data_IF_314083675744
#
_entry.id   IF_314083675744
#
_cell.length_a   1.000
_cell.length_b   1.000
_cell.length_c   1.000
_cell.angle_alpha   90.00
_cell.angle_beta   90.00
_cell.angle_gamma   90.00
#
_symmetry.space_group_name_H-M   'P 1'
#
loop_
_entity.id
_entity.type
_entity.pdbx_description
1 polymer ?
#
# COMPACT_ATOMS: atom_id res chain seq x y z
N UNK A 1 13.61 3.66 4.64
CA UNK A 1 12.28 4.29 3.47
C UNK A 1 11.01 3.46 2.89
N UNK A 2 11.51 2.00 2.81
CA UNK A 2 10.98 0.65 2.99
C UNK A 2 9.72 0.79 3.87
N UNK A 3 9.91 1.38 5.14
CA UNK A 3 8.25 1.04 5.87
C UNK A 3 7.77 2.14 5.63
N UNK A 4 7.96 3.40 5.33
CA UNK A 4 7.41 4.39 5.36
C UNK A 4 6.58 4.18 3.54
N UNK A 5 7.56 3.77 2.69
CA UNK A 5 6.56 2.93 1.33
C UNK A 5 5.30 1.88 2.01
N UNK A 6 5.55 1.21 2.53
CA UNK A 6 5.10 0.02 2.93
C UNK A 6 3.84 0.44 4.06
N UNK A 7 4.55 1.56 4.97
CA UNK A 7 3.09 2.38 5.47
C UNK A 7 2.34 3.13 4.34
N UNK A 8 2.70 3.97 3.40
CA UNK A 8 1.88 4.80 2.42
C UNK A 8 0.56 4.11 2.01
N UNK A 9 1.72 2.36 1.79
CA UNK A 9 0.41 1.40 0.83
C UNK A 9 0.27 0.16 1.41
N UNK A 10 -0.35 0.66 3.21
CA UNK A 10 -1.22 0.02 4.08
C UNK A 10 -0.47 -1.39 3.48
N UNK A 11 0.95 -1.96 3.85
CA UNK A 11 1.29 -3.44 3.65
C UNK A 11 1.04 -3.76 5.09
N UNK A 12 0.08 -4.80 5.94
CA UNK A 12 0.19 -5.28 6.98
C UNK A 12 0.86 -6.56 7.04
N UNK A 13 1.96 -7.21 6.23
CA UNK A 13 2.94 -8.29 6.80
C UNK A 13 4.15 -7.82 5.90
N UNK A 14 5.40 -7.98 6.83
CA UNK A 14 7.07 -7.92 6.01
C UNK A 14 7.11 -9.32 5.71
N UNK A 15 7.70 -9.27 4.36
CA UNK A 15 8.29 -10.26 3.70
C UNK A 15 9.56 -10.53 4.60
N UNK A 16 9.66 -11.92 4.35
CA UNK A 16 11.48 -12.46 4.88
C UNK A 16 12.20 -11.78 4.44
N UNK A 17 13.62 -11.76 5.38
CA UNK A 17 14.89 -11.09 5.14
C UNK A 17 15.32 -11.02 3.80
N UNK A 18 15.07 -12.61 3.50
CA UNK A 18 15.99 -12.97 2.53
C UNK A 18 15.52 -12.41 0.49
N UNK A 19 13.97 -12.31 0.85
CA UNK A 19 13.20 -11.48 -0.35
C UNK A 19 13.26 -10.25 -0.43
N UNK A 20 13.68 -9.76 0.76
CA UNK A 20 14.17 -7.94 0.81
C UNK A 20 15.49 -8.02 0.49
N UNK A 21 16.57 -8.61 0.69
CA UNK A 21 17.84 -8.26 0.43
C UNK A 21 17.98 -8.45 -1.82
N UNK A 22 16.97 -9.76 -1.74
CA UNK A 22 17.14 -9.61 -3.71
C UNK A 22 16.99 -8.38 -4.27
N UNK A 23 15.38 -7.95 -3.43
CA UNK A 23 14.92 -6.98 -3.95
C UNK A 23 15.65 -5.80 -3.99
N UNK A 24 15.92 -5.38 -3.13
CA UNK A 24 17.03 -4.46 -2.62
C UNK A 24 18.80 -4.23 -4.14
N UNK A 25 19.12 -5.74 -3.90
CA UNK A 25 20.23 -5.60 -4.68
C UNK A 25 19.76 -5.35 -6.49
N UNK A 26 18.61 -5.89 -6.49
CA UNK A 26 18.33 -5.45 -7.86
C UNK A 26 17.82 -4.22 -8.18
N UNK A 27 17.29 -3.67 -7.05
CA UNK A 27 17.52 -1.50 -7.02
C UNK A 27 18.07 -1.35 -7.08
N UNK A 28 19.47 -1.70 -6.27
CA UNK A 28 20.77 -0.78 -6.31
C UNK A 28 21.14 -1.30 -7.63
N UNK A 29 21.33 -2.22 -8.52
CA UNK A 29 21.79 -2.86 -9.48
C UNK A 29 21.41 -1.83 -10.54
N UNK A 30 19.97 -2.01 -10.92
CA UNK A 30 18.49 -1.45 -11.79
C UNK A 30 19.02 0.09 -11.32
N UNK A 31 18.65 0.97 -10.13
CA UNK A 31 19.06 2.29 -10.08
C UNK A 31 20.46 2.75 -10.67
N UNK A 32 21.98 2.10 -10.31
CA UNK A 32 23.36 2.51 -10.39
C UNK A 32 23.02 2.20 -12.42
N UNK A 33 22.52 1.22 -12.69
CA UNK A 33 22.37 1.35 -14.24
C UNK A 33 21.42 2.58 -15.01
N UNK A 34 20.08 2.58 -14.15
CA UNK A 34 19.21 4.24 -14.43
C UNK A 34 20.62 5.23 -14.59
N UNK A 35 21.02 5.62 -12.86
CA UNK A 35 22.09 6.50 -13.19
C UNK A 35 22.81 6.76 -14.41
N UNK A 36 23.95 5.26 -14.66
CA UNK A 36 24.52 5.41 -15.47
C UNK A 36 24.38 5.88 -16.98
N UNK A 37 22.96 5.38 -16.88
CA UNK A 37 22.39 5.95 -18.22
C UNK A 37 21.97 7.14 -18.59
N UNK A 38 21.27 8.01 -17.09
CA UNK A 38 21.31 9.42 -16.87
C UNK A 38 22.49 10.06 -17.50
N UNK A 39 23.85 9.77 -16.83
CA UNK A 39 24.58 10.67 -16.95
C UNK A 39 25.55 10.48 -18.46
N UNK A 40 25.35 9.51 -18.66
CA UNK A 40 25.59 9.22 -20.41
C UNK A 40 25.13 9.74 -21.09
N UNK A 41 23.48 9.86 -21.04
CA UNK A 41 22.78 10.60 -21.92
C UNK A 41 23.01 12.60 -21.31
N UNK A 42 22.90 12.41 -20.76
CA UNK A 42 23.64 13.91 -20.49
C UNK A 42 24.76 14.78 -20.68
N UNK A 43 25.64 13.42 -20.65
CA UNK A 43 27.40 14.10 -21.22
C UNK A 43 27.37 13.61 -22.63
N UNK A 44 26.14 12.91 -23.34
CA UNK A 44 26.52 12.63 -24.76
C UNK A 44 25.52 13.94 -25.55
N UNK A 45 25.03 14.63 -24.69
CA UNK A 45 23.50 16.07 -25.10
C UNK A 45 25.09 16.87 -24.66
N UNK A 46 25.79 16.61 -24.07
CA UNK A 46 26.66 17.98 -24.19
C UNK A 46 27.51 18.16 -25.07
N UNK A 47 27.97 17.09 -26.03
CA UNK A 47 28.90 16.82 -26.72
C UNK A 47 28.22 17.67 -28.14
N UNK A 48 29.18 18.60 -28.47
CA UNK A 48 29.27 19.77 -29.32
C UNK A 48 29.20 19.20 -30.78
N UNK A 49 29.52 18.14 -31.16
CA UNK A 49 29.41 17.42 -32.22
C UNK A 49 27.93 16.76 -32.63
N UNK A 50 27.36 15.92 -32.06
CA UNK A 50 26.17 15.43 -31.54
C UNK A 50 25.10 16.34 -31.72
N UNK A 51 25.14 17.41 -30.91
CA UNK A 51 24.35 18.49 -30.47
C UNK A 51 24.07 19.68 -32.22
N UNK A 52 25.41 19.49 -32.46
CA UNK A 52 25.24 20.88 -33.77
C UNK A 52 24.27 19.53 -34.71
N UNK A 53 24.89 18.72 -35.35
CA UNK A 53 25.12 17.73 -36.30
C UNK A 53 22.75 17.63 -35.96
N UNK A 54 22.40 17.30 -34.54
CA UNK A 54 20.87 16.74 -35.08
C UNK A 54 20.00 18.74 -35.19
N UNK A 55 21.10 19.72 -34.86
CA UNK A 55 20.27 20.65 -34.60
C UNK A 55 20.08 21.97 -36.15
N UNK A 56 20.58 20.99 -36.96
CA UNK A 56 20.65 21.56 -38.36
C UNK A 56 19.75 20.67 -39.04
N UNK A 57 18.84 19.89 -38.67
CA UNK A 57 17.70 19.28 -39.22
C UNK A 57 16.56 19.94 -39.05
N UNK A 58 15.82 20.76 -40.11
CA UNK A 58 15.13 21.71 -39.73
C UNK A 58 13.57 21.16 -39.06
N UNK A 59 13.22 19.68 -39.43
CA UNK A 59 12.12 19.42 -38.59
C UNK A 59 12.64 18.44 -37.14
N UNK A 60 13.75 18.36 -36.92
CA UNK A 60 14.11 17.10 -35.91
C UNK A 60 14.72 17.92 -34.79
N UNK A 61 15.83 19.41 -35.22
CA UNK A 61 16.30 20.45 -34.31
C UNK A 61 15.52 21.10 -33.27
N UNK A 62 14.29 21.98 -33.53
CA UNK A 62 12.97 22.07 -32.52
C UNK A 62 12.55 20.92 -31.49
N UNK A 63 12.52 19.38 -31.96
CA UNK A 63 12.11 18.41 -30.92
C UNK A 63 12.75 18.27 -30.04
N UNK A 64 14.57 17.52 -31.07
CA UNK A 64 15.82 17.35 -30.49
C UNK A 64 15.91 18.68 -29.13
N UNK A 65 15.89 19.93 -29.28
CA UNK A 65 15.99 21.11 -28.46
C UNK A 65 15.18 20.67 -27.13
N UNK A 66 14.34 20.83 -27.36
CA UNK A 66 12.65 20.37 -26.04
C UNK A 66 12.90 19.60 -25.80
N UNK A 67 13.35 18.24 -26.02
CA UNK A 67 13.54 16.73 -25.67
C UNK A 67 14.71 16.90 -24.61
N UNK A 68 15.88 17.40 -25.16
CA UNK A 68 17.00 17.49 -24.24
C UNK A 68 17.20 18.18 -23.14
N UNK A 69 16.16 19.74 -23.73
CA UNK A 69 15.73 20.47 -21.94
C UNK A 69 15.24 19.59 -20.91
N UNK A 70 14.07 19.07 -21.66
CA UNK A 70 13.90 18.23 -20.70
C UNK A 70 13.70 17.17 -20.15
N UNK A 71 15.27 16.02 -21.04
CA UNK A 71 15.69 14.66 -20.35
C UNK A 71 15.92 14.60 -19.06
N UNK A 72 16.83 15.92 -18.03
CA UNK A 72 17.32 15.39 -16.89
C UNK A 72 15.64 15.12 -16.13
N UNK A 73 14.09 15.69 -16.32
CA UNK A 73 13.31 15.81 -15.75
C UNK A 73 12.43 14.34 -15.98
N UNK A 74 12.32 13.97 -17.46
CA UNK A 74 11.94 12.83 -17.60
C UNK A 74 13.34 11.91 -17.13
N UNK A 75 14.30 11.71 -16.79
CA UNK A 75 15.03 10.63 -16.20
C UNK A 75 14.24 10.58 -14.41
N UNK A 76 14.19 11.71 -13.72
CA UNK A 76 13.75 12.04 -12.73
C UNK A 76 12.25 11.32 -12.40
N UNK A 77 11.49 11.50 -13.20
CA UNK A 77 9.79 10.78 -13.11
C UNK A 77 10.17 9.54 -13.68
N UNK A 78 11.07 9.15 -14.45
CA UNK A 78 11.50 7.98 -14.58
C UNK A 78 12.12 6.71 -13.65
N UNK A 79 12.84 7.73 -12.70
CA UNK A 79 13.29 6.48 -11.53
C UNK A 79 12.27 6.64 -10.19
N UNK A 80 11.71 8.19 -10.33
CA UNK A 80 10.43 7.96 -9.70
C UNK A 80 9.30 6.83 -9.58
N UNK A 81 8.92 6.69 -11.05
CA UNK A 81 8.14 5.88 -11.62
C UNK A 81 8.49 4.57 -10.55
N UNK A 82 9.77 4.32 -11.21
CA UNK A 82 10.28 2.70 -11.31
C UNK A 82 10.20 2.73 -9.54
N UNK A 83 10.97 3.50 -8.83
CA UNK A 83 11.03 3.44 -7.49
C UNK A 83 9.48 3.14 -7.03
N UNK A 84 8.44 3.66 -7.01
CA UNK A 84 7.48 3.77 -7.20
C UNK A 84 6.38 2.38 -7.31
N UNK A 85 6.34 1.85 -8.31
CA UNK A 85 6.76 0.88 -8.89
C UNK A 85 7.13 -1.10 -8.02
N UNK A 86 8.41 -1.12 -7.92
CA UNK A 86 9.22 -1.95 -7.36
C UNK A 86 9.67 -1.76 -5.58
N UNK A 87 9.08 -0.57 -4.76
CA UNK A 87 9.55 -0.12 -3.65
C UNK A 87 8.50 -0.75 -2.88
N UNK A 88 7.63 -0.68 -3.25
CA UNK A 88 6.20 -0.83 -2.08
C UNK A 88 6.09 -2.70 -2.78
N UNK A 89 5.47 -3.43 -1.52
CA UNK A 89 5.56 -4.33 -1.58
C UNK A 89 4.17 -4.91 -1.69
N UNK A 90 3.37 -4.62 -2.83
CA UNK A 90 1.43 -4.35 -3.61
C UNK A 90 2.19 -4.33 -5.05
N UNK A 91 1.26 -4.50 -5.75
CA UNK A 91 1.03 -4.80 -7.28
C UNK A 91 0.60 -3.07 -7.43
N UNK A 92 1.77 -2.50 -7.60
CA UNK A 92 1.16 -0.98 -8.28
C UNK A 92 0.52 -0.73 -9.67
N UNK A 93 -0.11 -0.10 -10.58
CA UNK A 93 -0.41 -0.31 -11.42
C UNK A 93 0.71 0.81 -11.88
N UNK A 94 1.21 0.82 -13.43
CA UNK A 94 2.28 1.22 -13.92
C UNK A 94 1.63 2.61 -14.31
N UNK A 95 0.75 3.51 -14.22
CA UNK A 95 -0.42 4.50 -14.62
C UNK A 95 -0.42 5.14 -13.43
N UNK A 96 -0.94 4.55 -12.31
CA UNK A 96 -0.77 5.47 -11.12
C UNK A 96 0.88 5.81 -10.36
N UNK A 97 1.54 4.66 -10.92
CA UNK A 97 3.04 4.84 -10.34
C UNK A 97 3.86 6.14 -11.41
N UNK A 98 3.40 5.96 -12.71
CA UNK A 98 3.49 7.55 -13.73
C UNK A 98 2.75 8.87 -12.69
N UNK A 99 1.84 8.61 -12.39
CA UNK A 99 0.74 10.16 -12.00
C UNK A 99 1.33 10.36 -10.87
N UNK A 100 2.00 9.90 -10.09
CA UNK A 100 2.81 9.94 -8.75
C UNK A 100 4.27 10.06 -9.09
N UNK A 101 4.81 9.40 -10.25
CA UNK A 101 6.26 10.09 -10.44
C UNK A 101 6.60 11.31 -11.16
N UNK A 102 5.49 12.07 -11.85
CA UNK A 102 5.39 12.85 -12.89
C UNK A 102 4.83 13.89 -11.78
N UNK A 103 3.92 14.13 -10.54
CA UNK A 103 3.89 14.64 -9.74
C UNK A 103 5.31 14.95 -8.94
N UNK A 104 5.90 14.03 -8.12
CA UNK A 104 6.89 14.32 -7.82
C UNK A 104 8.35 14.51 -7.96
N UNK A 105 8.15 14.25 -9.21
CA UNK A 105 9.35 14.87 -10.21
C UNK A 105 9.24 16.37 -10.33
N UNK A 106 7.98 16.79 -10.86
CA UNK A 106 8.11 18.07 -10.73
C UNK A 106 7.91 18.98 -9.78
N UNK A 107 7.41 18.33 -8.32
CA UNK A 107 7.85 18.92 -7.23
C UNK A 107 9.18 19.14 -6.69
N UNK A 108 10.39 17.78 -7.23
CA UNK A 108 11.41 18.05 -7.13
C UNK A 108 12.13 18.73 -8.25
N UNK A 109 11.61 19.12 -8.87
CA UNK A 109 12.21 20.24 -10.09
C UNK A 109 12.18 21.71 -9.52
N UNK A 110 10.96 22.09 -9.50
CA UNK A 110 10.85 23.27 -8.69
C UNK A 110 11.63 23.37 -7.14
N UNK A 111 11.72 22.26 -6.71
CA UNK A 111 12.04 22.05 -4.84
C UNK A 111 13.78 22.44 -5.48
N UNK A 112 14.52 21.93 -6.75
CA UNK A 112 15.87 22.22 -6.75
C UNK A 112 16.14 23.25 -7.34
N UNK A 113 15.34 24.04 -8.12
CA UNK A 113 15.42 25.48 -8.71
C UNK A 113 15.32 26.45 -6.98
N UNK A 114 14.61 26.27 -6.60
CA UNK A 114 14.48 27.06 -5.16
C UNK A 114 15.73 26.96 -3.74
N UNK A 115 15.75 25.51 -3.89
CA UNK A 115 17.00 25.53 -3.00
C UNK A 115 18.30 25.83 -3.61
N UNK A 116 18.73 25.79 -5.08
CA UNK A 116 19.90 26.20 -5.93
C UNK A 116 20.19 27.69 -5.73
N UNK A 117 18.94 28.26 -5.83
CA UNK A 117 18.87 29.93 -5.65
C UNK A 117 19.10 30.20 -3.91
N UNK A 118 18.26 29.90 -3.18
CA UNK A 118 19.00 29.36 -2.01
C UNK A 118 20.28 29.66 -1.11
N UNK A 119 21.02 28.53 -1.77
CA UNK A 119 22.29 27.76 -1.71
C UNK A 119 23.38 29.17 -1.79
N UNK A 120 23.04 29.74 -3.67
CA UNK A 120 23.86 30.33 -3.85
C UNK A 120 23.76 31.81 -3.24
N UNK A 121 23.24 32.18 -3.12
CA UNK A 121 22.58 33.24 -1.94
C UNK A 121 22.99 33.48 -0.95
N UNK A 122 22.88 32.40 -0.34
CA UNK A 122 23.00 31.94 1.73
C UNK A 122 24.73 31.97 1.96
N UNK A 123 25.40 31.09 1.04
CA UNK A 123 27.03 30.78 1.07
C UNK A 123 27.77 31.67 0.32
N UNK A 124 27.47 32.87 0.11
CA UNK A 124 28.27 33.68 -0.25
C UNK A 124 28.93 34.46 0.57
N UNK A 125 27.94 34.45 2.10
CA UNK A 125 28.45 35.69 2.82
C UNK A 125 29.20 35.36 4.07
N UNK A 126 29.93 33.84 4.07
CA UNK A 126 30.80 33.43 5.01
C UNK A 126 31.55 32.19 4.88
N UNK A 127 32.32 32.79 4.14
CA UNK A 127 33.88 31.56 3.76
C UNK A 127 34.02 31.17 4.84
N UNK A 128 34.17 31.32 6.41
CA UNK A 128 35.05 30.31 7.11
C UNK A 128 33.93 29.12 8.10
N UNK A 129 32.86 29.33 7.66
CA UNK A 129 31.32 28.15 7.85
C UNK A 129 31.09 27.49 6.81
N UNK A 130 31.08 28.03 5.69
CA UNK A 130 30.69 27.45 4.28
C UNK A 130 31.19 25.90 4.24
N UNK A 131 32.51 25.02 4.91
CA UNK A 131 32.78 24.01 4.88
C UNK A 131 31.55 23.32 5.68
N UNK A 132 30.85 23.50 6.93
CA UNK A 132 30.21 23.22 7.63
C UNK A 132 28.49 23.36 7.04
N UNK A 133 28.18 24.43 6.41
CA UNK A 133 27.06 24.74 5.77
C UNK A 133 26.78 23.67 4.82
N UNK A 134 27.40 23.42 4.17
CA UNK A 134 28.19 22.01 2.93
C UNK A 134 27.29 20.78 3.06
N UNK A 135 27.47 20.22 4.72
CA UNK A 135 27.37 19.46 5.22
C UNK A 135 25.56 19.51 5.78
N UNK A 136 25.70 20.85 6.39
CA UNK A 136 23.82 20.85 6.79
C UNK A 136 23.13 20.67 5.40
N UNK A 137 23.11 21.63 4.39
CA UNK A 137 22.65 21.60 2.88
C UNK A 137 22.51 20.67 2.44
N UNK A 138 23.04 19.55 2.52
CA UNK A 138 23.26 18.57 1.99
C UNK A 138 22.09 17.50 2.03
N UNK A 139 21.89 17.70 4.24
CA UNK A 139 21.28 16.92 4.59
C UNK A 139 20.10 17.49 4.33
N UNK A 140 19.74 18.70 4.41
CA UNK A 140 18.38 19.28 3.83
C UNK A 140 17.88 18.62 2.89
N UNK A 141 18.80 19.23 1.98
CA UNK A 141 18.80 18.56 0.49
C UNK A 141 17.86 16.96 0.46
N UNK A 142 19.09 15.86 1.28
CA UNK A 142 18.33 14.62 1.10
C UNK A 142 16.80 14.59 1.71
N UNK A 143 16.84 15.36 3.13
CA UNK A 143 15.76 15.14 3.46
C UNK A 143 14.30 15.82 2.83
N UNK A 144 14.71 17.02 2.10
CA UNK A 144 13.52 17.06 1.03
C UNK A 144 13.73 16.23 -0.18
N UNK A 145 14.85 15.81 -0.53
CA UNK A 145 14.41 14.51 -1.44
C UNK A 145 13.51 13.29 -1.31
N UNK A 146 13.98 13.20 0.29
CA UNK A 146 13.16 11.91 0.42
C UNK A 146 11.58 12.43 0.94
N UNK A 147 11.22 13.04 1.42
CA UNK A 147 9.92 14.11 1.26
C UNK A 147 9.40 13.88 0.23
N UNK A 148 10.15 14.65 -1.11
CA UNK A 148 8.95 14.94 -2.44
C UNK A 148 8.80 13.52 -2.70
N UNK A 149 9.51 12.37 -2.34
CA UNK A 149 10.12 11.20 -2.87
C UNK A 149 8.24 10.30 -2.02
N UNK A 150 8.14 10.66 -0.60
CA UNK A 150 7.38 9.93 -0.25
C UNK A 150 5.57 10.94 -0.62
N UNK A 151 5.65 12.19 -0.87
CA UNK A 151 4.38 12.25 -1.47
C UNK A 151 4.13 12.05 -2.30
N UNK A 152 5.38 11.56 -3.89
CA UNK A 152 4.95 11.69 -4.92
C UNK A 152 4.27 9.75 -4.92
N UNK A 153 4.77 8.98 -4.03
CA UNK A 153 4.23 7.97 -3.63
C UNK A 153 2.92 8.04 -3.04
N UNK A 154 2.34 9.10 -2.40
CA UNK A 154 0.99 8.69 -1.34
C UNK A 154 0.17 9.21 -2.64
N UNK A 155 0.90 10.50 -3.76
CA UNK A 155 -0.37 10.53 -5.18
C UNK A 155 -0.40 9.20 -5.64
N UNK A 156 0.73 8.60 -6.22
CA UNK A 156 0.52 7.28 -7.05
C UNK A 156 -0.73 6.48 -6.14
N UNK A 157 -0.43 6.52 -4.58
CA UNK A 157 -1.31 5.62 -3.66
C UNK A 157 -2.89 5.93 -3.61
N UNK A 158 -2.95 7.29 -3.80
CA UNK A 158 -4.83 7.65 -3.60
C UNK A 158 -5.34 7.79 -5.04
N UNK A 159 -3.99 7.95 -6.20
CA UNK A 159 -5.06 7.55 -7.74
C UNK A 159 -5.23 5.72 -8.11
N UNK A 160 -4.50 5.55 -7.16
CA UNK A 160 -4.46 3.77 -7.42
C UNK A 160 -6.45 3.31 -6.76
N UNK A 161 -6.13 4.41 -5.31
CA UNK A 161 -7.10 3.79 -4.48
C UNK A 161 -7.85 4.85 -4.30
N UNK A 162 -8.63 5.26 -4.90
CA UNK A 162 -9.27 6.48 -4.31
C UNK A 162 -10.67 6.18 -3.37
N UNK A 163 -11.17 5.17 -2.85
CA UNK A 163 -12.03 4.90 -2.29
C UNK A 163 -11.50 5.63 -0.37
N UNK A 164 -9.78 5.40 -0.19
CA UNK A 164 -9.03 5.67 0.58
C UNK A 164 -9.34 7.39 1.07
N UNK A 165 -9.04 8.65 -0.25
CA UNK A 165 -9.44 9.54 -0.22
C UNK A 165 -11.14 10.14 0.65
N UNK A 166 -11.66 9.31 0.63
CA UNK A 166 -12.90 9.31 1.72
C UNK A 166 -13.12 8.78 2.97
N UNK A 167 -12.34 7.88 3.35
CA UNK A 167 -12.34 7.47 4.55
C UNK A 167 -10.97 8.12 5.53
N UNK A 168 -10.40 8.97 5.04
CA UNK A 168 -8.93 9.22 5.67
C UNK A 168 -8.68 8.64 6.64
N UNK A 169 -7.74 8.91 7.81
CA UNK A 169 -6.81 8.05 8.32
C UNK A 169 -7.14 7.40 9.40
N UNK A 170 -8.66 7.44 9.33
CA UNK A 170 -9.58 6.77 10.29
C UNK A 170 -9.50 5.59 9.82
N UNK A 171 -8.80 4.18 10.29
CA UNK A 171 -9.33 3.23 10.47
C UNK A 171 -10.39 2.95 10.59
N UNK A 172 -11.83 2.37 9.21
CA UNK A 172 -13.18 2.37 9.23
C UNK A 172 -13.41 1.28 10.43
N UNK A 173 -13.31 2.16 11.42
CA UNK A 173 -14.37 1.38 13.11
C UNK A 173 -15.26 1.01 12.57
N UNK A 174 -15.97 0.06 11.99
CA UNK A 174 -17.21 -0.96 11.98
C UNK A 174 -17.50 -0.91 13.39
N UNK A 175 -18.64 -0.84 13.65
CA UNK A 175 -19.78 -1.11 14.47
C UNK A 175 -19.62 -2.44 14.80
N UNK A 176 -20.02 -3.18 15.87
CA UNK A 176 -19.97 -4.17 16.00
C UNK A 176 -21.01 -5.33 15.26
N UNK A 177 -22.12 -4.81 15.13
CA UNK A 177 -23.12 -5.30 14.44
C UNK A 177 -22.43 -5.31 13.24
N UNK A 178 -21.93 -4.20 12.53
CA UNK A 178 -21.27 -4.69 11.14
C UNK A 178 -19.98 -5.33 10.91
N UNK A 179 -19.15 -5.35 12.00
CA UNK A 179 -18.04 -6.32 11.75
C UNK A 179 -18.67 -8.02 12.02
N UNK A 180 -19.71 -8.34 12.97
CA UNK A 180 -20.50 -9.46 12.62
C UNK A 180 -21.04 -10.23 11.58
N UNK A 181 -21.97 -9.32 10.79
CA UNK A 181 -22.82 -9.36 9.93
C UNK A 181 -21.16 -9.53 8.04
N UNK A 182 -20.10 -8.73 8.78
CA UNK A 182 -19.30 -8.79 7.55
C UNK A 182 -18.44 -10.56 7.99
N UNK A 183 -18.22 -10.99 9.19
CA UNK A 183 -17.29 -11.51 9.34
C UNK A 183 -18.24 -12.98 8.87
N UNK A 184 -19.58 -13.07 9.06
CA UNK A 184 -20.45 -14.73 8.65
C UNK A 184 -20.62 -14.49 6.91
N UNK A 185 -20.71 -13.25 6.49
CA UNK A 185 -20.52 -12.33 4.92
C UNK A 185 -19.08 -13.25 4.09
N UNK A 186 -17.77 -12.81 4.49
CA UNK A 186 -16.89 -13.68 4.44
C UNK A 186 -16.79 -14.96 4.28
N UNK A 187 -17.23 -15.80 5.22
CA UNK A 187 -17.22 -17.08 5.55
C UNK A 187 -17.93 -17.66 4.49
N UNK A 188 -19.43 -16.95 4.39
CA UNK A 188 -20.35 -17.75 2.99
C UNK A 188 -19.89 -17.35 2.05
N UNK A 189 -19.16 -16.11 1.63
CA UNK A 189 -18.47 -16.20 0.19
C UNK A 189 -17.38 -17.14 -0.07
N UNK A 190 -16.80 -16.65 0.83
CA UNK A 190 -15.29 -17.87 0.79
C UNK A 190 -15.97 -19.27 0.49
N UNK A 191 -16.75 -19.99 1.79
CA UNK A 191 -17.90 -21.19 1.77
C UNK A 191 -18.20 -21.11 -0.03
N UNK A 192 -18.78 -20.34 -0.42
CA UNK A 192 -19.94 -20.37 -2.00
C UNK A 192 -18.92 -20.61 -2.87
N UNK A 193 -17.94 -20.09 -2.46
CA UNK A 193 -16.96 -20.23 -3.68
C UNK A 193 -16.12 -21.89 -3.88
N UNK A 194 -15.89 -22.02 -2.91
CA UNK A 194 -15.32 -23.37 -2.46
C UNK A 194 -16.22 -24.38 -2.84
N UNK A 195 -17.47 -24.30 -3.01
CA UNK A 195 -18.69 -25.20 -3.26
C UNK A 195 -18.65 -25.02 -5.08
N UNK A 196 -18.67 -23.93 -5.74
CA UNK A 196 -18.65 -23.91 -6.98
C UNK A 196 -17.22 -24.41 -7.27
N UNK A 197 -17.12 -25.55 -8.39
CA UNK A 197 -16.03 -25.70 -8.87
C UNK A 197 -16.02 -24.85 -10.03
N UNK A 198 -14.91 -23.77 -9.68
CA UNK A 198 -13.98 -22.77 -10.55
C UNK A 198 -14.18 -21.33 -10.29
N UNK A 199 -14.87 -20.57 -8.90
CA UNK A 199 -14.33 -19.56 -8.12
C UNK A 199 -13.56 -19.35 -7.11
N UNK A 200 -12.39 -19.02 -7.55
CA UNK A 200 -11.80 -18.74 -6.52
C UNK A 200 -12.08 -17.49 -6.17
N UNK A 201 -11.77 -17.19 -4.74
CA UNK A 201 -11.63 -15.66 -4.24
C UNK A 201 -10.55 -14.90 -3.32
N UNK A 202 -10.09 -14.21 -4.02
CA UNK A 202 -8.72 -13.31 -2.94
C UNK A 202 -8.94 -12.05 -2.47
N UNK A 203 -8.91 -11.44 -1.35
CA UNK A 203 -9.14 -10.31 -0.47
C UNK A 203 -9.47 -9.19 -1.77
N UNK A 204 -8.92 -8.89 -2.62
CA UNK A 204 -9.19 -8.23 -3.56
C UNK A 204 -10.42 -8.30 -4.26
N UNK A 205 -11.18 -9.70 -4.72
CA UNK A 205 -12.24 -10.12 -5.04
C UNK A 205 -13.75 -9.85 -3.88
N UNK A 206 -13.01 -9.59 -2.55
CA UNK A 206 -14.23 -9.82 -1.42
C UNK A 206 -13.96 -8.18 -1.39
N UNK A 207 -12.83 -7.36 -1.48
CA UNK A 207 -13.00 -6.17 -1.16
C UNK A 207 -13.81 -5.33 -2.58
N UNK A 208 -14.19 -5.76 -3.58
CA UNK A 208 -14.66 -5.60 -4.89
C UNK A 208 -16.24 -5.83 -4.43
N UNK A 209 -16.74 -6.92 -4.57
CA UNK A 209 -18.04 -7.78 -4.03
C UNK A 209 -18.83 -7.18 -2.96
N UNK A 210 -18.02 -7.45 -1.78
CA UNK A 210 -18.70 -6.32 -0.45
C UNK A 210 -18.67 -4.88 -0.17
N UNK A 211 -18.06 -4.48 -1.51
CA UNK A 211 -17.53 -2.59 -1.61
C UNK A 211 -17.15 -2.30 -0.11
N UNK A 212 -16.16 -2.99 0.49
CA UNK A 212 -15.50 -2.61 1.63
C UNK A 212 -14.12 -2.51 1.14
N UNK A 213 -13.35 -1.41 1.96
CA UNK A 213 -12.15 -1.77 1.31
C UNK A 213 -11.12 -2.42 2.17
N UNK A 214 -10.37 -3.57 1.42
CA UNK A 214 -9.19 -4.26 2.00
C UNK A 214 -8.65 -4.16 3.69
N UNK A 215 -8.50 -2.70 3.76
CA UNK A 215 -7.70 -2.30 5.19
C UNK A 215 -9.03 -2.43 6.61
N UNK A 216 -10.23 -2.45 5.73
CA UNK A 216 -11.25 -2.77 7.06
C UNK A 216 -11.25 -4.84 7.16
N UNK A 217 -11.48 -5.63 6.34
CA UNK A 217 -11.56 -6.61 5.65
C UNK A 217 -10.10 -7.64 6.49
N UNK A 218 -9.43 -7.26 6.49
CA UNK A 218 -7.80 -7.66 6.54
C UNK A 218 -7.69 -7.97 8.07
N UNK A 219 -8.23 -7.15 9.91
CA UNK A 219 -8.21 -7.73 10.97
C UNK A 219 -9.19 -8.84 11.07
N UNK A 220 -10.02 -8.87 10.64
CA UNK A 220 -11.62 -9.93 10.81
C UNK A 220 -10.73 -11.15 9.82
N UNK A 221 -10.40 -11.14 8.53
CA UNK A 221 -9.57 -12.15 7.63
C UNK A 221 -8.50 -12.57 9.07
N UNK A 222 -7.95 -12.02 9.31
CA UNK A 222 -7.17 -12.08 10.26
C UNK A 222 -7.05 -13.10 11.26
N UNK A 223 -8.63 -12.71 12.33
CA UNK A 223 -8.64 -13.38 13.36
C UNK A 223 -9.30 -14.35 12.87
N UNK A 224 -10.17 -14.91 11.97
CA UNK A 224 -10.72 -16.10 11.16
C UNK A 224 -9.35 -16.93 10.74
N UNK A 225 -8.38 -16.71 10.38
CA UNK A 225 -7.57 -17.28 9.74
C UNK A 225 -6.39 -18.18 11.03
N UNK A 226 -6.41 -17.05 12.24
CA UNK A 226 -5.82 -17.10 13.82
C UNK A 226 -6.47 -18.31 14.50
N UNK A 227 -7.69 -18.37 14.03
CA UNK A 227 -8.86 -19.29 14.32
C UNK A 227 -9.19 -20.31 13.99
N UNK A 228 -8.62 -20.63 12.83
CA UNK A 228 -8.34 -21.87 12.01
C UNK A 228 -9.46 -22.25 11.16
N UNK A 229 -10.77 -21.09 11.10
CA UNK A 229 -11.76 -20.94 10.05
C UNK A 229 -11.71 -20.95 8.34
N UNK A 230 -10.30 -20.03 8.69
CA UNK A 230 -9.81 -19.53 7.28
C UNK A 230 -8.46 -20.19 6.88
N UNK A 231 -8.29 -20.32 5.48
CA UNK A 231 -6.66 -20.65 5.21
C UNK A 231 -6.45 -19.84 3.67
N UNK A 232 -5.63 -19.21 3.84
CA UNK A 232 -4.93 -18.76 2.68
C UNK A 232 -4.19 -20.01 1.95
N UNK A 233 -4.38 -20.19 0.60
CA UNK A 233 -3.47 -20.71 -0.19
C UNK A 233 -2.05 -20.61 -0.48
N UNK A 234 -1.37 -21.04 -1.28
CA UNK A 234 -0.05 -20.27 -1.59
C UNK A 234 -0.13 -19.13 -2.97
N UNK A 235 -1.40 -19.24 -3.83
CA UNK A 235 -1.71 -18.57 -4.63
C UNK A 235 -2.47 -17.45 -3.90
N UNK A 236 -2.32 -16.71 -2.78
CA UNK A 236 -3.51 -16.02 -1.84
C UNK A 236 -4.71 -16.60 -2.16
N UNK A 237 -5.22 -17.58 -2.27
CA UNK A 237 -6.89 -17.77 -2.33
C UNK A 237 -7.41 -17.84 -1.05
N UNK A 238 -8.90 -17.62 -0.48
CA UNK A 238 -9.29 -17.70 0.60
C UNK A 238 -10.27 -18.99 0.35
N UNK A 239 -9.64 -20.00 0.65
CA UNK A 239 -10.42 -21.37 1.45
C UNK A 239 -11.00 -21.68 3.26
N UNK A 240 -11.94 -22.28 3.07
CA UNK A 240 -12.49 -22.83 4.36
C UNK A 240 -11.37 -23.97 5.07
N UNK A 241 -10.52 -23.35 6.13
CA UNK A 241 -9.90 -23.97 7.25
C UNK A 241 -10.06 -25.20 8.05
N UNK A 242 -11.32 -25.52 7.52
CA UNK A 242 -11.54 -26.93 8.13
C UNK A 242 -13.11 -27.43 7.26
N UNK A 243 -14.04 -28.41 7.38
CA UNK A 243 -14.84 -28.86 6.86
C UNK A 243 -16.16 -28.17 7.45
N UNK A 244 -16.71 -27.31 6.19
CA UNK A 244 -18.14 -26.24 6.10
C UNK A 244 -19.04 -26.91 7.00
N UNK A 245 -19.32 -28.06 7.21
CA UNK A 245 -20.17 -28.48 8.53
C UNK A 245 -20.12 -28.93 9.59
N UNK A 246 -18.26 -28.54 10.33
CA UNK A 246 -18.09 -28.00 11.67
C UNK A 246 -17.66 -26.85 11.72
N UNK A 247 -18.01 -25.92 10.62
CA UNK A 247 -17.78 -24.72 11.26
C UNK A 247 -19.15 -24.04 11.86
N UNK A 248 -19.57 -23.79 13.28
CA UNK A 248 -20.70 -23.25 13.44
C UNK A 248 -20.64 -21.39 13.16
N UNK A 249 -21.78 -21.19 13.15
CA UNK A 249 -22.04 -19.87 12.83
C UNK A 249 -21.38 -18.75 14.42
N UNK A 250 -21.52 -19.69 15.73
CA UNK A 250 -20.93 -19.53 17.03
C UNK A 250 -19.27 -19.08 16.69
N UNK A 251 -18.87 -19.98 16.01
CA UNK A 251 -17.49 -19.65 16.39
C UNK A 251 -16.96 -18.90 15.31
N UNK A 252 -17.37 -18.45 14.43
CA UNK A 252 -17.58 -17.04 13.37
C UNK A 252 -17.68 -15.65 14.15
N UNK A 253 -19.10 -15.49 15.27
CA UNK A 253 -19.64 -14.59 15.84
C UNK A 253 -18.00 -14.32 16.51
N UNK A 254 -17.92 -15.19 17.99
CA UNK A 254 -16.72 -15.39 18.87
C UNK A 254 -15.52 -14.71 18.29
N UNK A 255 -14.81 -15.17 16.71
CA UNK A 255 -13.85 -14.07 16.31
C UNK A 255 -13.86 -12.84 16.23
N UNK A 256 -14.86 -12.22 16.18
CA UNK A 256 -15.39 -11.14 15.80
C UNK A 256 -15.61 -10.12 17.36
N UNK A 257 -16.46 -10.83 18.20
CA UNK A 257 -16.37 -10.58 19.32
C UNK A 257 -15.35 -10.67 20.50
N UNK A 258 -15.01 -12.17 20.57
CA UNK A 258 -13.86 -12.08 21.95
C UNK A 258 -12.42 -12.05 21.33
N UNK A 259 -12.29 -11.50 20.08
CA UNK A 259 -10.58 -11.34 19.35
C UNK A 259 -10.84 -10.12 18.75
N UNK A 260 -12.12 -9.19 18.82
CA UNK A 260 -11.87 -7.86 18.04
C UNK A 260 -11.34 -6.54 19.29
N UNK A 261 -10.90 -7.26 20.35
CA UNK A 261 -10.43 -6.26 21.19
C UNK A 261 -8.75 -6.46 20.78
N UNK A 262 -8.70 -4.91 20.51
CA UNK A 262 -7.03 -4.48 20.27
C UNK A 262 -6.69 -4.85 21.25
N UNK A 263 -5.81 -5.63 21.74
CA UNK A 263 -5.12 -5.76 22.93
C UNK A 263 -4.47 -4.61 23.73
N UNK A 264 -4.84 -3.90 23.20
CA UNK A 264 -3.54 -2.02 23.90
C UNK A 264 -4.24 -1.91 24.98
N UNK A 265 -4.64 -2.89 25.91
CA UNK A 265 -5.36 -2.46 27.10
C UNK A 265 -4.64 -3.74 27.89
N UNK A 266 -4.37 -3.25 29.08
CA UNK A 266 -4.97 -4.67 30.25
C UNK A 266 -5.99 -4.90 30.78
N UNK A 267 -6.60 -6.13 31.22
CA UNK A 267 -8.01 -6.86 30.82
C UNK A 267 -8.72 -6.22 32.04
N UNK A 268 -9.97 -5.60 31.71
CA UNK A 268 -10.60 -4.64 32.29
C UNK A 268 -11.16 -5.17 33.05
N UNK A 269 -11.52 -4.52 34.21
CA UNK A 269 -11.92 -4.62 35.62
C UNK A 269 -13.61 -4.38 35.61
N UNK A 270 -14.63 -5.41 35.70
CA UNK A 270 -15.28 -5.09 35.18
C UNK A 270 -16.35 -5.75 36.16
N UNK A 271 -17.80 -5.15 36.65
CA UNK A 271 -18.40 -5.08 37.95
C UNK A 271 -19.05 -6.35 37.23
N UNK A 272 -19.02 -7.55 38.89
CA UNK A 272 -19.77 -8.71 38.44
C UNK A 272 -20.88 -8.93 38.20
N UNK A 273 -22.00 -7.90 38.21
CA UNK A 273 -23.45 -7.83 37.72
C UNK A 273 -23.06 -7.50 35.93
N UNK A 274 -22.05 -6.50 35.13
CA UNK A 274 -21.97 -6.52 34.02
C UNK A 274 -21.42 -7.90 33.03
N UNK A 275 -20.25 -8.17 34.06
CA UNK A 275 -19.84 -9.54 33.37
C UNK A 275 -21.04 -10.85 33.31
N UNK A 276 -22.14 -10.64 34.64
CA UNK A 276 -23.15 -11.86 34.17
C UNK A 276 -24.06 -11.68 33.11
N UNK A 277 -24.51 -10.37 32.88
CA UNK A 277 -25.37 -9.43 32.03
C UNK A 277 -24.82 -9.69 30.68
N UNK A 278 -23.61 -9.80 30.40
CA UNK A 278 -23.05 -9.92 29.08
C UNK A 278 -22.49 -11.40 28.74
N UNK A 279 -22.44 -12.04 29.61
CA UNK A 279 -22.48 -13.45 29.51
C UNK A 279 -24.14 -14.09 29.68
N UNK A 280 -25.50 -13.49 29.67
CA UNK A 280 -27.10 -13.76 29.22
C UNK A 280 -26.71 -13.52 28.27
N UNK A 281 -26.31 -12.09 27.71
CA UNK A 281 -26.61 -11.89 26.54
C UNK A 281 -25.89 -12.97 25.11
N UNK A 282 -24.77 -13.68 25.46
CA UNK A 282 -24.26 -13.81 25.09
C UNK A 282 -24.53 -15.35 24.74
N UNK A 283 -25.02 -15.91 25.92
CA UNK A 283 -26.01 -17.34 25.64
C UNK A 283 -27.55 -17.18 25.01
N UNK A 284 -28.02 -15.93 24.85
CA UNK A 284 -29.21 -15.68 24.54
C UNK A 284 -28.97 -15.56 22.68
N UNK A 285 -27.92 -15.19 22.96
CA UNK A 285 -27.53 -14.99 21.22
C UNK A 285 -27.06 -16.51 20.67
N UNK A 286 -25.82 -17.08 21.12
CA UNK A 286 -25.57 -18.41 21.25
C UNK A 286 -26.99 -20.03 21.25
N UNK A 287 -27.74 -19.50 22.01
CA UNK A 287 -29.22 -20.07 22.04
C UNK A 287 -30.04 -20.04 20.53
N UNK A 288 -30.06 -18.53 20.14
CA UNK A 288 -30.75 -18.46 18.56
C UNK A 288 -30.15 -18.91 17.31
N UNK A 289 -29.09 -19.20 17.31
CA UNK A 289 -27.76 -19.14 16.57
C UNK A 289 -28.03 -20.82 16.67
N UNK A 290 -28.21 -21.58 17.59
CA UNK A 290 -28.12 -22.97 17.77
C UNK A 290 -26.67 -23.42 17.21
N UNK A 291 -27.31 -25.31 16.60
CA UNK A 291 -25.97 -25.59 15.85
C UNK A 291 -26.20 -25.29 14.60
N UNK A 292 -26.52 -24.36 13.75
CA UNK A 292 -26.41 -23.90 12.73
C UNK A 292 -24.84 -23.74 12.09
N UNK A 293 -24.43 -24.53 11.10
CA UNK A 293 -23.37 -24.61 10.63
C UNK A 293 -23.62 -23.68 9.05
N UNK A 294 -22.05 -23.44 9.02
CA UNK A 294 -21.71 -22.64 7.81
C UNK A 294 -22.34 -23.23 6.46
N UNK A 295 -21.89 -24.56 5.96
CA UNK A 295 -22.69 -25.58 5.40
C UNK A 295 -24.50 -25.42 5.48
N UNK A 296 -25.25 -25.37 6.22
CA UNK A 296 -26.80 -25.14 6.29
C UNK A 296 -26.93 -23.91 5.80
N UNK A 297 -26.17 -22.53 6.49
CA UNK A 297 -25.98 -21.33 6.04
C UNK A 297 -25.92 -20.74 4.84
N UNK A 298 -25.21 -21.56 3.79
CA UNK A 298 -25.14 -22.15 2.24
C UNK A 298 -26.16 -22.73 1.66
N UNK A 299 -26.99 -23.45 2.29
CA UNK A 299 -28.06 -24.27 1.83
C UNK A 299 -29.80 -23.34 1.67
N UNK A 300 -29.66 -22.42 2.61
CA UNK A 300 -30.78 -21.77 2.94
C UNK A 300 -31.28 -20.75 1.38
N UNK A 301 -32.06 -20.99 0.77
CA UNK A 301 -32.54 -20.16 -0.21
C UNK A 301 -31.87 -18.80 -0.35
N UNK A 302 -31.06 -17.87 -1.30
CA UNK A 302 -30.55 -16.84 -1.07
C UNK A 302 -32.18 -15.53 -1.75
N UNK A 303 -32.60 -14.92 -0.60
CA UNK A 303 -33.92 -13.84 -0.96
C UNK A 303 -33.33 -13.07 -1.75
N UNK A 304 -33.89 -13.03 -3.47
CA UNK A 304 -33.35 -12.19 -4.68
C UNK A 304 -33.22 -11.07 -3.53
#
# INVERSE_FOLDING_TARGET
VEEAFNYVWYVTKPRSFAKRFVEYVAVLVIGTLAISIALGTIASISDDGLFIWMQQNRFIGPIFVATSRMTPYLVVIGLFTFLYMFMPNTTVRLRSALIGGVAGGVIWATAGVLFTAFVVTGVRTQTVYASFAIAIMTLLWLYLSWLILLIGSQIAFYFQNPAYLRIGRRDPRLSNGMRERLALNIMLSVGAAFRDSGRSIDLAALSKELRIPSPTIEPILGGLERSGLLTATEDEYLVPGRDMARISLRDILDVVRSRGETGSHREPKWATAIDSLAAEIDNAVAGTIGDKTLSQLLDEPRAA
#
